data_IF_390853207749
#
_entry.id   IF_390853207749
#
_cell.length_a   1.000
_cell.length_b   1.000
_cell.length_c   1.000
_cell.angle_alpha   90.00
_cell.angle_beta   90.00
_cell.angle_gamma   90.00
#
_symmetry.space_group_name_H-M   'P 1'
#
loop_
_entity.id
_entity.type
_entity.pdbx_description
1 polymer ?
#
# COMPACT_ATOMS: atom_id res chain seq x y z
N UNK A 1 -9.02 4.53 -22.63
CA UNK A 1 -9.13 4.39 -21.15
C UNK A 1 -7.87 4.04 -20.65
N UNK A 2 -7.41 4.81 -19.13
CA UNK A 2 -6.19 4.53 -18.28
C UNK A 2 -6.98 4.21 -16.91
N UNK A 3 -6.55 2.89 -16.25
CA UNK A 3 -6.75 2.79 -15.20
C UNK A 3 -5.71 2.37 -13.85
N UNK A 4 -6.03 3.40 -12.72
CA UNK A 4 -5.06 3.23 -11.40
C UNK A 4 -5.46 2.43 -10.84
N UNK A 5 -4.23 1.40 -10.54
CA UNK A 5 -4.32 -0.20 -10.34
C UNK A 5 -3.49 -0.13 -8.61
N UNK A 6 -3.87 -0.65 -8.23
CA UNK A 6 -3.60 -0.45 -6.52
C UNK A 6 -3.05 -1.90 -6.23
N UNK A 7 -2.04 -2.23 -5.70
CA UNK A 7 -1.82 -3.71 -5.41
C UNK A 7 -0.26 -3.94 -4.66
N UNK A 8 0.23 -4.78 -4.19
CA UNK A 8 1.09 -4.87 -2.61
C UNK A 8 1.94 -5.38 -3.10
N UNK A 9 2.30 -6.21 -4.68
CA UNK A 9 4.05 -6.65 -5.16
C UNK A 9 3.94 -6.93 -6.86
N UNK A 10 4.66 -6.54 -7.01
CA UNK A 10 5.24 -7.12 -8.55
C UNK A 10 6.56 -7.72 -9.29
N UNK A 11 6.24 -8.79 -9.94
CA UNK A 11 7.60 -9.46 -10.31
C UNK A 11 8.83 -8.23 -10.50
N UNK A 12 10.19 -8.64 -10.33
CA UNK A 12 10.08 -10.64 -9.70
C UNK A 12 10.60 -10.24 -8.48
N UNK A 13 10.19 -9.09 -7.74
CA UNK A 13 9.54 -9.39 -5.93
C UNK A 13 8.26 -9.55 -5.59
N UNK A 14 7.82 -10.69 -5.80
CA UNK A 14 6.66 -11.36 -5.12
C UNK A 14 7.05 -12.65 -4.21
N UNK A 15 5.94 -12.42 -3.03
CA UNK A 15 5.62 -13.56 -1.90
C UNK A 15 4.57 -14.76 -2.51
N UNK A 16 4.06 -14.17 -3.52
CA UNK A 16 3.13 -15.11 -4.00
C UNK A 16 2.12 -15.36 -4.90
N UNK A 17 0.98 -15.52 -5.50
CA UNK A 17 0.32 -15.49 -6.03
C UNK A 17 0.28 -14.13 -6.69
N UNK A 18 -0.43 -13.44 -5.97
CA UNK A 18 -1.13 -11.80 -6.41
C UNK A 18 -0.09 -11.01 -7.33
N UNK A 19 1.35 -11.06 -6.95
CA UNK A 19 2.33 -10.09 -8.05
C UNK A 19 1.87 -10.74 -9.67
N UNK A 20 2.14 -11.98 -9.17
CA UNK A 20 2.09 -12.68 -11.16
C UNK A 20 0.66 -12.26 -11.86
N UNK A 21 -0.25 -12.28 -10.83
CA UNK A 21 -1.91 -12.15 -11.32
C UNK A 21 -1.70 -10.48 -11.66
N UNK A 22 -1.79 -9.76 -11.07
CA UNK A 22 -1.32 -8.28 -11.35
C UNK A 22 -0.59 -8.37 -12.63
N UNK A 23 0.84 -8.77 -13.05
CA UNK A 23 1.07 -8.37 -14.08
C UNK A 23 -0.02 -9.29 -15.34
N UNK A 24 -0.18 -10.53 -15.18
CA UNK A 24 -0.75 -11.10 -15.80
C UNK A 24 -1.73 -9.84 -16.52
N UNK A 25 -2.98 -9.62 -15.04
CA UNK A 25 -4.01 -8.63 -15.76
C UNK A 25 -3.49 -6.92 -16.24
N UNK A 26 -2.14 -6.71 -16.20
CA UNK A 26 -1.73 -5.55 -16.84
C UNK A 26 -1.22 -5.45 -18.40
N UNK A 27 -0.86 -6.71 -18.30
CA UNK A 27 -0.18 -7.08 -19.97
C UNK A 27 -1.37 -7.59 -20.28
N UNK A 28 -2.53 -7.94 -20.11
CA UNK A 28 -3.93 -8.14 -20.64
C UNK A 28 -4.60 -7.07 -21.09
N UNK A 29 -4.43 -5.95 -20.03
CA UNK A 29 -4.75 -4.44 -19.70
C UNK A 29 -3.99 -3.84 -21.20
N UNK A 30 -2.61 -3.99 -21.47
CA UNK A 30 -2.21 -3.50 -22.10
C UNK A 30 -2.20 -3.74 -23.75
N UNK A 31 -2.65 -5.57 -23.91
CA UNK A 31 -2.61 -6.42 -25.12
C UNK A 31 -4.29 -5.39 -25.72
N UNK A 32 -4.98 -4.76 -24.51
CA UNK A 32 -6.06 -4.38 -25.15
C UNK A 32 -5.93 -2.80 -25.49
N UNK A 33 -4.75 -2.18 -25.72
CA UNK A 33 -5.02 -0.84 -25.50
C UNK A 33 -5.64 -0.19 -24.17
N UNK A 34 -4.99 -0.25 -22.94
CA UNK A 34 -5.63 -0.28 -21.95
C UNK A 34 -4.31 0.45 -21.30
N UNK A 35 -4.30 1.81 -20.56
CA UNK A 35 -2.98 1.84 -20.00
C UNK A 35 -3.29 2.05 -18.49
N UNK A 36 -1.98 1.36 -18.13
CA UNK A 36 -2.19 1.01 -16.24
C UNK A 36 -1.45 1.78 -15.94
N UNK A 37 -1.70 2.93 -14.47
CA UNK A 37 -0.41 3.40 -13.69
C UNK A 37 -0.47 2.22 -12.40
N UNK A 38 0.59 1.53 -12.17
CA UNK A 38 0.27 0.70 -11.06
C UNK A 38 1.23 1.08 -9.93
N UNK A 39 0.32 1.23 -9.01
CA UNK A 39 0.83 1.63 -7.86
C UNK A 39 1.08 0.74 -6.55
N UNK A 40 1.95 0.33 -6.19
CA UNK A 40 2.47 -0.50 -5.00
C UNK A 40 3.49 0.63 -3.81
N UNK A 41 3.65 -0.54 -2.58
CA UNK A 41 3.97 0.26 -1.26
C UNK A 41 5.56 0.53 -1.57
N UNK A 42 6.18 -0.73 -2.01
CA UNK A 42 7.62 -0.65 -2.29
C UNK A 42 8.38 -1.06 -3.48
N UNK A 43 8.53 -0.52 -4.31
CA UNK A 43 9.45 -0.40 -6.15
C UNK A 43 10.63 -0.77 -5.64
N UNK A 44 11.35 -1.80 -6.09
CA UNK A 44 12.79 -2.06 -6.02
C UNK A 44 13.08 -1.31 -7.50
N UNK A 45 12.56 -1.06 -8.28
CA UNK A 45 13.47 -0.46 -10.01
C UNK A 45 13.45 -1.90 -10.57
N UNK A 46 13.94 -2.70 -10.51
CA UNK A 46 13.87 -3.26 -11.68
C UNK A 46 12.80 -4.14 -12.28
N UNK A 47 11.64 -3.47 -11.82
CA UNK A 47 10.33 -4.48 -12.29
C UNK A 47 10.22 -3.79 -13.84
N UNK A 48 9.23 -4.79 -14.55
CA UNK A 48 9.33 -4.65 -16.22
C UNK A 48 8.16 -3.91 -16.10
N UNK A 49 8.42 -2.66 -16.45
CA UNK A 49 6.87 -1.59 -17.05
C UNK A 49 7.06 -1.82 -18.08
N UNK A 50 7.28 -2.67 -19.31
CA UNK A 50 6.43 -2.45 -21.01
C UNK A 50 5.17 -2.77 -20.81
N UNK A 51 5.06 -3.13 -20.48
CA UNK A 51 2.83 -2.90 -20.01
C UNK A 51 2.50 -1.97 -19.02
N UNK A 52 3.16 -1.40 -18.07
CA UNK A 52 2.63 -0.36 -17.23
C UNK A 52 3.70 1.11 -16.43
N UNK A 53 3.40 2.04 -15.92
CA UNK A 53 4.12 2.90 -15.24
C UNK A 53 3.62 2.20 -13.97
N UNK A 54 4.84 1.96 -13.22
CA UNK A 54 4.77 1.80 -11.21
C UNK A 54 5.30 2.95 -10.89
N UNK A 55 4.11 2.82 -10.19
CA UNK A 55 4.47 4.32 -8.89
C UNK A 55 4.82 4.13 -7.69
N UNK A 56 6.06 3.57 -6.91
CA UNK A 56 6.39 3.45 -5.77
C UNK A 56 5.39 4.30 -4.84
N UNK A 57 5.18 3.95 -3.71
CA UNK A 57 4.34 4.87 -2.76
C UNK A 57 5.22 5.11 -1.59
N UNK A 58 6.38 4.76 -1.53
CA UNK A 58 7.44 5.17 -0.60
C UNK A 58 7.96 6.49 -0.84
N UNK A 59 7.76 6.64 -2.64
CA UNK A 59 8.44 8.01 -2.84
C UNK A 59 7.41 9.22 -2.61
N UNK A 60 6.20 9.03 -2.38
CA UNK A 60 4.71 9.80 -2.65
C UNK A 60 5.10 10.79 -1.13
N UNK A 61 5.03 11.69 -0.94
CA UNK A 61 4.26 12.18 0.20
C UNK A 61 2.76 12.95 0.34
N UNK A 62 2.37 12.72 1.72
CA UNK A 62 1.08 13.10 1.82
C UNK A 62 1.37 14.43 1.93
N UNK A 63 0.51 15.28 1.50
CA UNK A 63 -0.30 16.52 1.22
C UNK A 63 -0.90 17.21 1.80
N UNK A 64 -2.34 16.46 2.00
CA UNK A 64 -3.45 16.65 2.33
C UNK A 64 -4.08 15.91 3.68
N UNK A 65 -4.42 16.39 4.43
CA UNK A 65 -5.46 16.34 5.03
C UNK A 65 -6.37 17.32 5.48
N UNK A 66 -7.82 16.27 4.62
CA UNK A 66 -8.45 16.86 4.33
C UNK A 66 -9.61 16.05 5.91
N UNK A 67 -10.52 17.02 6.07
CA UNK A 67 -11.54 15.90 7.30
C UNK A 67 -11.59 14.39 6.89
N UNK A 68 -11.61 13.92 5.90
CA UNK A 68 -11.88 12.27 5.39
C UNK A 68 -10.64 11.79 6.16
N UNK A 69 -9.38 12.53 6.07
CA UNK A 69 -8.01 12.00 5.89
C UNK A 69 -8.35 11.64 7.47
N UNK A 70 -8.75 12.61 8.25
CA UNK A 70 -8.50 12.31 9.80
C UNK A 70 -9.83 11.65 10.01
N UNK A 71 -10.85 11.62 9.60
CA UNK A 71 -11.48 10.52 10.32
C UNK A 71 -11.32 9.42 9.68
N UNK A 72 -10.59 9.19 8.59
CA UNK A 72 -9.64 7.61 8.15
C UNK A 72 -8.37 7.36 9.43
N UNK A 73 -7.54 8.24 9.66
CA UNK A 73 -6.75 8.13 10.89
C UNK A 73 -7.36 7.27 11.72
N UNK A 74 -8.71 8.40 12.34
CA UNK A 74 -9.02 8.02 13.21
C UNK A 74 -10.12 6.14 13.89
N UNK A 75 -10.45 5.63 12.20
CA UNK A 75 -10.90 4.56 12.00
C UNK A 75 -9.48 3.37 12.04
N UNK A 76 -8.37 3.84 11.30
CA UNK A 76 -7.03 3.67 11.10
C UNK A 76 -6.60 3.15 12.86
N UNK A 77 -6.03 4.07 13.56
CA UNK A 77 -5.91 3.77 14.99
C UNK A 77 -7.13 2.97 15.91
N UNK A 78 -8.29 2.95 15.41
CA UNK A 78 -9.31 1.72 16.25
C UNK A 78 -9.30 0.49 15.58
N UNK A 79 -8.61 0.14 14.03
CA UNK A 79 -8.24 -1.32 13.55
C UNK A 79 -6.56 -1.37 14.48
N UNK A 80 -6.15 -0.52 14.70
CA UNK A 80 -4.73 -1.21 15.16
C UNK A 80 -4.72 -1.17 16.67
N UNK A 81 -5.72 -0.71 17.58
CA UNK A 81 -5.46 -1.15 19.20
C UNK A 81 -6.31 -2.32 19.32
N UNK A 82 -7.81 -2.66 18.01
CA UNK A 82 -8.41 -3.63 18.28
C UNK A 82 -7.85 -5.34 17.58
N UNK A 83 -6.90 -5.44 16.13
CA UNK A 83 -6.07 -6.25 15.68
C UNK A 83 -4.63 -6.49 15.94
N UNK A 84 -5.00 -7.87 16.92
CA UNK A 84 -4.03 -8.14 16.95
C UNK A 84 -3.56 -9.40 16.36
N UNK A 85 -4.09 -9.21 14.52
CA UNK A 85 -3.49 -10.63 13.84
C UNK A 85 -2.55 -10.28 13.27
N UNK A 86 -1.90 -11.11 13.24
CA UNK A 86 -0.25 -11.32 12.69
C UNK A 86 -0.67 -12.65 11.72
N UNK A 87 -0.66 -12.40 10.32
CA UNK A 87 -0.44 -13.44 9.43
C UNK A 87 1.08 -14.35 9.53
N UNK A 88 0.57 -15.92 9.80
CA UNK A 88 1.74 -16.46 10.25
C UNK A 88 2.67 -16.56 10.44
N UNK A 89 2.12 -16.00 11.77
CA UNK A 89 3.47 -16.13 13.29
C UNK A 89 2.94 -17.06 13.86
N UNK A 90 3.89 -18.09 14.15
CA UNK A 90 4.31 -18.79 15.34
C UNK A 90 3.52 -18.62 16.40
N UNK A 91 3.04 -19.01 17.33
CA UNK A 91 2.13 -19.19 18.70
C UNK A 91 3.17 -18.84 19.72
N UNK A 92 4.07 -19.27 19.53
CA UNK A 92 5.32 -18.60 20.25
C UNK A 92 5.61 -17.39 20.29
N UNK A 93 6.29 -16.96 18.65
CA UNK A 93 6.28 -15.67 18.74
C UNK A 93 5.41 -14.62 18.60
N UNK A 94 4.05 -14.82 18.75
CA UNK A 94 3.46 -13.99 18.74
C UNK A 94 2.95 -13.41 19.87
N UNK A 95 3.34 -14.02 21.21
CA UNK A 95 3.63 -12.90 22.15
C UNK A 95 4.58 -12.19 22.71
N UNK A 96 5.71 -12.29 21.75
CA UNK A 96 7.10 -11.41 21.93
C UNK A 96 6.47 -9.86 20.90
N UNK A 97 6.00 -10.69 19.53
CA UNK A 97 5.85 -9.52 18.68
C UNK A 97 4.47 -8.04 19.06
N UNK A 98 3.60 -8.75 19.91
CA UNK A 98 2.59 -8.09 20.72
C UNK A 98 3.20 -7.67 21.43
N UNK A 99 4.08 -7.73 22.49
CA UNK A 99 5.08 -6.96 23.65
C UNK A 99 5.41 -5.82 22.75
N UNK A 100 6.22 -6.22 21.64
CA UNK A 100 7.03 -5.39 20.75
C UNK A 100 6.26 -3.77 20.10
N UNK A 101 5.16 -4.60 19.67
CA UNK A 101 4.09 -4.02 19.19
C UNK A 101 3.30 -2.51 19.95
N UNK A 102 2.98 -2.98 20.86
CA UNK A 102 2.94 -2.43 22.25
C UNK A 102 3.40 -1.18 22.67
N UNK A 103 4.83 -2.07 23.05
CA UNK A 103 5.94 -0.58 22.96
C UNK A 103 5.92 0.66 22.00
N UNK A 104 5.86 -0.01 20.81
CA UNK A 104 5.86 0.35 19.66
C UNK A 104 4.68 1.92 20.03
N UNK A 105 3.21 1.03 20.22
CA UNK A 105 1.91 2.44 20.10
C UNK A 105 2.24 3.70 21.00
N UNK A 106 3.30 3.00 22.20
CA UNK A 106 3.24 4.42 22.84
C UNK A 106 4.43 5.53 22.00
N UNK A 107 4.79 5.45 21.07
CA UNK A 107 5.37 6.31 20.38
C UNK A 107 5.09 6.82 18.90
N UNK A 108 3.70 7.96 19.18
CA UNK A 108 3.44 9.03 18.17
C UNK A 108 2.99 8.22 17.07
N UNK A 109 1.73 8.18 16.51
CA UNK A 109 1.19 8.52 15.32
C UNK A 109 0.90 9.35 15.08
N UNK A 110 1.40 10.76 14.53
CA UNK A 110 1.91 11.99 14.27
C UNK A 110 2.12 11.84 13.21
N UNK A 111 1.45 12.34 11.96
CA UNK A 111 1.11 12.45 10.21
C UNK A 111 1.59 14.02 10.07
N UNK A 112 2.72 14.44 9.54
CA UNK A 112 2.67 15.92 9.45
C UNK A 112 2.80 15.92 7.86
N UNK A 113 2.13 17.20 7.38
CA UNK A 113 2.51 17.10 6.16
C UNK A 113 3.80 17.50 5.65
N UNK A 114 3.92 16.62 4.41
CA UNK A 114 4.93 16.10 3.13
C UNK A 114 5.62 15.06 3.91
N UNK A 115 5.17 14.28 5.08
CA UNK A 115 6.06 12.58 5.23
C UNK A 115 5.96 11.75 4.31
N UNK A 116 6.73 11.37 3.93
CA UNK A 116 6.62 9.99 3.29
C UNK A 116 7.00 8.89 4.07
N UNK A 117 6.09 7.94 3.83
CA UNK A 117 6.18 6.58 4.21
C UNK A 117 7.33 5.60 3.73
N UNK A 118 7.74 4.75 4.42
CA UNK A 118 9.14 4.23 4.02
C UNK A 118 7.76 2.74 4.47
N UNK A 119 8.01 2.09 3.18
CA UNK A 119 7.16 0.30 3.22
C UNK A 119 7.84 -0.76 3.11
N UNK A 120 7.92 -1.70 3.60
CA UNK A 120 8.87 -2.89 3.40
C UNK A 120 8.32 -4.04 2.16
N UNK A 121 6.36 -3.29 1.74
CA UNK A 121 6.20 -4.42 1.06
C UNK A 121 5.92 -5.58 1.15
N UNK A 122 6.48 -6.16 2.44
CA UNK A 122 6.31 -7.74 2.99
C UNK A 122 5.03 -7.91 3.97
N UNK A 123 4.53 -9.09 3.97
CA UNK A 123 3.51 -9.88 4.77
C UNK A 123 4.10 -10.06 6.51
N UNK A 124 4.27 -8.73 6.98
CA UNK A 124 5.48 -9.00 8.14
C UNK A 124 4.03 -8.85 9.28
N UNK A 125 4.95 -8.49 10.78
CA UNK A 125 4.52 -8.26 12.02
C UNK A 125 3.64 -6.51 11.72
N UNK A 126 4.28 -5.89 11.28
CA UNK A 126 3.25 -4.71 10.85
C UNK A 126 2.50 -4.14 9.84
N UNK A 127 1.77 -5.36 8.97
CA UNK A 127 0.99 -5.48 7.65
C UNK A 127 0.15 -4.54 7.53
N UNK A 128 -0.82 -4.50 9.22
CA UNK A 128 -1.84 -3.44 8.90
C UNK A 128 -1.74 -2.42 9.18
N UNK A 129 -0.73 -1.93 9.52
CA UNK A 129 -0.24 -0.45 9.99
C UNK A 129 0.82 0.11 8.41
N UNK A 130 1.03 -0.49 7.68
CA UNK A 130 1.69 -0.68 6.00
C UNK A 130 0.26 -0.29 5.97
N UNK A 131 -0.56 -1.25 5.68
CA UNK A 131 -1.96 -1.27 4.68
C UNK A 131 -2.63 -0.02 5.09
N UNK A 132 -1.95 0.92 6.36
CA UNK A 132 -3.06 1.57 6.52
C UNK A 132 -2.49 3.28 6.14
N UNK A 133 -1.06 3.07 6.08
CA UNK A 133 -0.75 4.08 5.43
C UNK A 133 -0.35 4.18 4.09
N UNK A 134 -0.42 3.08 3.53
CA UNK A 134 -0.37 2.88 2.03
C UNK A 134 -2.09 3.37 1.36
N UNK A 135 -3.09 3.25 2.27
CA UNK A 135 -4.33 3.80 2.16
C UNK A 135 -4.33 5.18 1.54
N UNK A 136 -3.84 5.58 2.65
CA UNK A 136 -3.88 7.23 2.53
C UNK A 136 -2.82 7.51 1.62
N UNK A 137 -1.76 6.83 1.15
CA UNK A 137 -0.67 7.55 -0.03
C UNK A 137 -1.07 7.38 -0.87
N UNK A 138 -2.27 6.11 -0.94
CA UNK A 138 -3.04 6.06 -2.21
C UNK A 138 -4.48 6.61 -2.68
N UNK A 139 -4.81 7.43 -1.62
CA UNK A 139 -5.93 8.26 -1.74
C UNK A 139 -5.18 9.96 -2.12
N UNK A 140 -3.89 10.37 -1.66
CA UNK A 140 -3.26 10.94 -1.97
C UNK A 140 -3.05 10.96 -3.07
N UNK A 141 -2.55 10.14 -4.05
CA UNK A 141 -2.21 9.57 -5.49
C UNK A 141 -3.29 9.90 -6.37
N UNK A 142 -4.41 9.18 -5.78
CA UNK A 142 -5.52 9.23 -6.85
C UNK A 142 -6.33 10.58 -6.57
N UNK A 143 -6.25 11.48 -5.95
CA UNK A 143 -6.32 12.89 -5.88
C UNK A 143 -5.41 14.15 -6.68
N UNK A 144 -4.75 13.37 -6.71
CA UNK A 144 -3.18 14.59 -6.88
C UNK A 144 -3.06 14.12 -8.89
N UNK A 145 -3.54 12.72 -9.43
CA UNK A 145 -4.04 12.41 -10.44
C UNK A 145 -4.99 11.72 -11.25
N UNK A 146 -6.38 12.49 -10.37
CA UNK A 146 -7.58 12.43 -11.05
C UNK A 146 -8.06 12.82 -12.21
N UNK A 147 -7.15 13.52 -13.19
CA UNK A 147 -7.77 13.75 -14.35
C UNK A 147 -6.66 12.90 -15.19
N UNK A 148 -5.55 11.96 -14.80
CA UNK A 148 -5.37 10.83 -15.45
C UNK A 148 -5.12 9.10 -15.31
N UNK A 149 -6.53 8.98 -14.97
CA UNK A 149 -7.12 7.60 -15.15
C UNK A 149 -9.07 7.98 -15.17
N UNK A 150 -9.51 6.84 -16.07
CA UNK A 150 -11.11 6.90 -16.02
C UNK A 150 -11.39 5.92 -14.95
N UNK A 151 -10.62 4.79 -14.21
CA UNK A 151 -11.32 3.83 -13.13
C UNK A 151 -10.16 3.85 -12.49
N UNK A 152 -10.30 3.52 -11.22
CA UNK A 152 -9.86 2.87 -10.04
C UNK A 152 -9.99 1.49 -9.95
N UNK A 153 -8.58 0.54 -10.05
CA UNK A 153 -8.55 -1.21 -9.93
C UNK A 153 -7.81 -0.96 -8.35
N UNK A 154 -8.89 -2.11 -7.46
CA UNK A 154 -7.73 -2.34 -6.18
C UNK A 154 -7.96 -4.08 -6.31
N UNK A 155 -6.51 -4.26 -5.76
CA UNK A 155 -6.32 -5.70 -5.01
C UNK A 155 -6.61 -5.72 -3.74
N UNK A 156 -7.01 -6.98 -3.01
CA UNK A 156 -6.81 -7.14 -1.43
C UNK A 156 -6.21 -8.10 -1.15
#
# INVERSE_FOLDING_TARGET
>A
MRVLMFGWEFPPHIAGGLGTACEGIVKGLAYNGVETLFVMPSASGDEDQSATTIINASDVAVDTVSETVEEYLDKVKFIHIGSNMVPYADPTEFGKLIEEERLRQQKDFSISFGQKFKFSGKYGANLMEEVARYAMVGGTIALQRKDEFDVIHAHD
#
